data_IF_902297062774
#
_entry.id   IF_902297062774
#
_cell.length_a   1.000
_cell.length_b   1.000
_cell.length_c   1.000
_cell.angle_alpha   90.00
_cell.angle_beta   90.00
_cell.angle_gamma   90.00
#
_symmetry.space_group_name_H-M   'P 1'
#
loop_
_entity.id
_entity.type
_entity.pdbx_description
1 polymer ?
#
# COMPACT_ATOMS: atom_id res chain seq x y z
N UNK A 1 -10.17 56.99 -52.44
CA UNK A 1 -9.85 56.47 -51.49
C UNK A 1 -9.87 54.44 -51.84
N UNK A 2 -9.29 54.01 -52.17
CA UNK A 2 -9.20 52.50 -51.91
C UNK A 2 -9.65 51.99 -50.50
N UNK A 3 -10.61 51.07 -49.91
CA UNK A 3 -10.12 50.61 -48.89
C UNK A 3 -9.26 49.56 -49.40
N UNK A 4 -8.29 49.11 -47.97
CA UNK A 4 -7.87 48.15 -48.34
C UNK A 4 -8.28 46.51 -48.66
N UNK A 5 -7.57 45.41 -49.24
CA UNK A 5 -7.94 44.34 -49.02
C UNK A 5 -8.46 43.95 -48.03
N UNK A 6 -9.62 43.12 -47.76
CA UNK A 6 -9.99 41.82 -46.62
C UNK A 6 -10.04 40.94 -47.28
N UNK A 7 -8.98 39.71 -46.67
CA UNK A 7 -8.85 38.41 -46.99
C UNK A 7 -8.95 37.78 -46.11
N UNK A 8 -10.93 36.39 -46.87
CA UNK A 8 -11.23 35.65 -46.10
C UNK A 8 -10.86 34.39 -46.48
N UNK A 9 -9.87 33.93 -45.55
CA UNK A 9 -9.96 32.37 -45.41
C UNK A 9 -11.41 31.43 -45.10
N UNK A 10 -11.90 30.58 -45.82
CA UNK A 10 -12.98 30.02 -45.42
C UNK A 10 -12.77 28.61 -45.27
N UNK A 11 -12.92 27.64 -44.07
CA UNK A 11 -12.47 26.44 -42.95
C UNK A 11 -13.77 26.00 -43.14
N UNK A 12 -14.29 24.42 -43.64
CA UNK A 12 -15.36 23.49 -43.81
C UNK A 12 -15.08 22.11 -43.23
N UNK A 13 -13.61 21.83 -42.78
CA UNK A 13 -13.40 20.70 -42.75
C UNK A 13 -13.00 20.94 -41.20
N UNK A 14 -14.18 19.56 -40.72
CA UNK A 14 -13.90 19.88 -39.02
C UNK A 14 -12.45 18.51 -38.90
N UNK A 15 -11.92 18.60 -37.33
CA UNK A 15 -11.24 18.06 -37.16
C UNK A 15 -11.63 16.04 -37.28
N UNK A 16 -10.62 15.74 -37.01
CA UNK A 16 -10.62 14.17 -36.56
C UNK A 16 -11.24 14.22 -35.43
N UNK A 17 -11.67 12.74 -34.80
CA UNK A 17 -12.01 12.27 -33.42
C UNK A 17 -10.62 12.81 -32.21
N UNK A 18 -10.84 13.22 -31.03
CA UNK A 18 -10.03 12.98 -30.44
C UNK A 18 -9.27 11.80 -29.97
N UNK A 19 -8.62 11.37 -29.57
CA UNK A 19 -7.63 10.26 -28.67
C UNK A 19 -7.83 10.77 -27.34
N UNK A 20 -8.11 9.98 -26.63
CA UNK A 20 -7.89 9.91 -25.24
C UNK A 20 -7.04 8.64 -24.93
N UNK A 21 -5.67 8.83 -24.25
CA UNK A 21 -4.64 7.78 -24.27
C UNK A 21 -4.96 7.25 -23.04
N UNK A 22 -4.66 7.89 -21.87
CA UNK A 22 -4.70 7.48 -20.53
C UNK A 22 -5.62 8.66 -19.45
N UNK A 23 -5.53 8.03 -18.11
CA UNK A 23 -5.57 8.99 -16.92
C UNK A 23 -4.01 9.22 -16.08
N UNK A 24 -4.05 9.80 -15.20
CA UNK A 24 -3.05 9.67 -13.85
C UNK A 24 -3.75 9.94 -12.74
N UNK A 25 -3.26 8.92 -12.01
CA UNK A 25 -3.54 9.21 -10.62
C UNK A 25 -2.13 9.42 -10.27
N UNK A 26 -2.24 10.40 -8.92
CA UNK A 26 -1.55 10.96 -8.77
C UNK A 26 -1.37 11.52 -7.07
N UNK A 27 -2.58 10.89 -6.28
CA UNK A 27 -3.31 10.49 -5.12
C UNK A 27 -2.90 9.07 -4.64
N UNK A 28 -2.84 9.28 -2.92
CA UNK A 28 -2.84 7.75 -2.69
C UNK A 28 -1.37 7.54 -2.29
N UNK A 29 -1.66 6.29 -1.86
CA UNK A 29 0.14 5.27 -2.12
C UNK A 29 0.21 4.49 -3.35
N UNK A 30 -0.93 4.59 -4.21
CA UNK A 30 -0.66 3.79 -5.33
C UNK A 30 -1.26 4.59 -6.69
N UNK A 31 -0.12 5.13 -7.26
CA UNK A 31 -0.06 6.29 -8.46
C UNK A 31 0.37 5.92 -9.72
N UNK A 32 0.04 6.67 -11.12
CA UNK A 32 0.75 6.39 -11.98
C UNK A 32 -0.14 6.85 -12.96
N UNK A 33 -0.12 6.23 -14.25
CA UNK A 33 -0.93 6.06 -15.44
C UNK A 33 -2.05 5.00 -15.53
N UNK A 34 -3.12 5.57 -16.03
CA UNK A 34 -4.04 4.25 -16.14
C UNK A 34 -4.33 4.82 -17.51
N UNK A 35 -5.33 2.91 -17.74
CA UNK A 35 -5.71 2.78 -19.36
C UNK A 35 -7.06 3.06 -19.02
N UNK A 36 -7.50 2.78 -19.79
CA UNK A 36 -9.40 2.29 -20.16
C UNK A 36 -9.65 1.08 -19.47
N UNK A 37 -10.73 1.43 -18.44
CA UNK A 37 -10.94 0.55 -17.42
C UNK A 37 -10.27 0.69 -16.10
N UNK A 38 -9.45 1.52 -15.90
CA UNK A 38 -8.94 1.64 -15.05
C UNK A 38 -9.03 2.11 -13.39
N UNK A 39 -9.10 1.85 -12.36
CA UNK A 39 -9.21 2.48 -11.12
C UNK A 39 -8.41 2.97 -10.39
N UNK A 40 -8.69 4.14 -9.50
CA UNK A 40 -8.43 5.04 -8.98
C UNK A 40 -8.85 5.39 -7.47
N UNK A 41 -8.21 5.80 -6.56
CA UNK A 41 -8.76 6.85 -5.33
C UNK A 41 -8.55 8.32 -5.80
N UNK A 42 -7.79 8.79 -6.93
CA UNK A 42 -7.68 10.33 -7.29
C UNK A 42 -9.33 10.70 -7.48
N UNK A 43 -10.25 11.73 -6.36
CA UNK A 43 -11.13 12.15 -7.46
C UNK A 43 -10.87 13.53 -8.78
N UNK A 44 -9.71 13.95 -9.20
CA UNK A 44 -9.65 14.67 -10.10
C UNK A 44 -8.18 14.01 -10.96
N UNK A 45 -8.54 12.92 -11.45
CA UNK A 45 -7.29 12.21 -12.43
C UNK A 45 -7.03 12.96 -13.59
N UNK A 46 -5.79 13.27 -14.17
CA UNK A 46 -5.39 14.11 -15.63
C UNK A 46 -5.50 13.01 -16.55
N UNK A 47 -6.16 13.70 -17.56
CA UNK A 47 -6.94 12.92 -18.74
C UNK A 47 -5.35 13.58 -19.43
N UNK A 48 -4.91 12.42 -20.43
CA UNK A 48 -4.04 12.76 -21.41
C UNK A 48 -4.62 12.06 -22.59
N UNK A 49 -3.81 12.83 -24.06
CA UNK A 49 -4.65 12.84 -25.07
C UNK A 49 -3.75 13.49 -26.47
N UNK A 50 -4.72 13.47 -27.36
CA UNK A 50 -4.63 13.67 -28.78
C UNK A 50 -5.35 14.44 -29.46
N UNK A 51 -5.65 15.40 -30.19
CA UNK A 51 -6.21 16.29 -30.97
C UNK A 51 -5.46 16.70 -32.03
N UNK A 52 -6.39 17.25 -33.14
CA UNK A 52 -6.03 18.48 -34.38
C UNK A 52 -5.25 19.73 -32.79
N UNK A 53 -3.55 19.93 -33.72
CA UNK A 53 -2.99 20.94 -33.00
C UNK A 53 -3.80 22.51 -33.44
N UNK A 54 -3.66 22.82 -31.89
CA UNK A 54 -4.45 24.10 -31.73
C UNK A 54 -6.44 24.33 -31.39
N UNK A 55 -6.31 23.01 -31.63
CA UNK A 55 -8.38 22.87 -31.41
C UNK A 55 -8.70 22.78 -29.92
N UNK A 56 -9.75 23.26 -29.69
CA UNK A 56 -10.12 22.97 -28.94
C UNK A 56 -10.78 22.37 -28.19
N UNK A 57 -10.36 21.47 -27.16
CA UNK A 57 -10.97 19.83 -26.72
C UNK A 57 -12.05 19.95 -25.32
N UNK A 58 -13.10 20.03 -25.76
CA UNK A 58 -14.33 19.60 -24.95
C UNK A 58 -14.21 17.88 -24.29
N UNK A 59 -14.08 18.00 -22.83
CA UNK A 59 -14.38 16.70 -22.06
C UNK A 59 -15.44 16.99 -21.43
N UNK A 60 -16.09 15.51 -21.52
CA UNK A 60 -17.25 15.11 -21.07
C UNK A 60 -16.95 13.92 -20.26
N UNK A 61 -17.83 13.94 -19.02
CA UNK A 61 -17.91 12.97 -18.20
C UNK A 61 -19.92 11.88 -18.04
N UNK A 62 -20.24 10.99 -18.69
CA UNK A 62 -21.39 10.37 -18.90
C UNK A 62 -22.89 11.49 -20.01
N UNK A 63 -21.60 11.50 -20.27
CA UNK A 63 -22.37 12.90 -21.42
C UNK A 63 -22.08 14.21 -20.99
N UNK A 64 -21.88 14.59 -19.98
CA UNK A 64 -22.40 16.27 -19.35
C UNK A 64 -20.80 16.52 -19.33
N UNK A 65 -20.75 17.91 -20.04
CA UNK A 65 -19.22 18.73 -20.23
C UNK A 65 -18.96 19.07 -19.10
N UNK A 66 -17.59 18.49 -18.56
CA UNK A 66 -16.62 19.17 -17.29
C UNK A 66 -15.76 20.01 -17.42
N UNK A 67 -15.14 20.14 -19.27
CA UNK A 67 -14.39 21.13 -19.20
C UNK A 67 -13.58 21.38 -20.51
N UNK A 68 -12.76 22.10 -20.72
CA UNK A 68 -12.01 21.78 -22.06
C UNK A 68 -10.66 22.19 -21.84
N UNK A 69 -9.58 21.91 -22.84
CA UNK A 69 -8.56 22.20 -22.72
C UNK A 69 -7.88 22.39 -24.38
N UNK A 70 -7.13 23.32 -24.33
CA UNK A 70 -6.32 23.46 -25.95
C UNK A 70 -5.23 22.53 -26.83
N UNK A 71 -5.87 22.03 -27.48
CA UNK A 71 -4.12 20.71 -27.96
C UNK A 71 -3.38 21.85 -28.18
N UNK A 72 -1.83 21.42 -27.77
CA UNK A 72 -0.71 22.21 -28.07
C UNK A 72 -0.15 21.67 -29.61
N UNK A 73 0.80 22.46 -30.15
CA UNK A 73 1.63 22.55 -31.34
C UNK A 73 1.69 21.06 -32.21
N UNK A 74 2.28 20.46 -31.33
CA UNK A 74 2.10 18.59 -31.41
C UNK A 74 1.04 17.77 -31.13
N UNK A 75 -0.86 18.30 -31.38
CA UNK A 75 -1.59 18.05 -30.71
C UNK A 75 -1.54 17.49 -29.76
N UNK A 76 -1.23 17.49 -28.43
CA UNK A 76 -0.95 16.97 -27.49
C UNK A 76 -1.87 17.93 -26.24
N UNK A 77 -2.51 17.02 -25.66
CA UNK A 77 -3.62 17.85 -24.83
C UNK A 77 -3.80 16.88 -23.36
N UNK A 78 -3.83 17.63 -22.36
CA UNK A 78 -4.23 17.54 -21.11
C UNK A 78 -5.16 17.86 -19.93
N UNK A 79 -5.98 17.17 -19.26
CA UNK A 79 -7.16 17.76 -18.53
C UNK A 79 -7.15 17.81 -17.42
N UNK A 80 -7.01 18.25 -16.33
CA UNK A 80 -7.69 18.01 -14.93
C UNK A 80 -9.30 18.33 -14.77
N UNK A 81 -9.85 17.38 -14.11
CA UNK A 81 -10.89 18.27 -13.58
C UNK A 81 -10.92 18.96 -12.18
N UNK A 82 -11.89 20.34 -12.51
CA UNK A 82 -11.53 21.22 -11.27
C UNK A 82 -12.56 21.04 -10.17
N UNK A 83 -13.72 20.11 -10.66
CA UNK A 83 -14.16 19.46 -9.45
C UNK A 83 -14.60 17.91 -9.21
N UNK A 84 -14.06 17.26 -8.19
CA UNK A 84 -13.83 15.95 -8.17
C UNK A 84 -14.56 15.30 -8.70
N UNK A 85 -14.55 14.04 -9.20
CA UNK A 85 -15.52 13.31 -10.10
C UNK A 85 -16.19 12.14 -8.63
N UNK A 86 -17.55 12.25 -8.98
CA UNK A 86 -18.09 11.52 -7.84
C UNK A 86 -17.57 9.98 -7.63
N UNK A 87 -17.72 9.49 -6.71
CA UNK A 87 -17.10 7.64 -6.49
C UNK A 87 -17.94 7.07 -7.87
N UNK A 88 -17.82 5.95 -8.37
CA UNK A 88 -17.68 4.57 -9.10
C UNK A 88 -17.59 4.71 -10.72
N UNK A 89 -18.02 4.73 -11.65
CA UNK A 89 -18.03 4.01 -12.92
C UNK A 89 -18.18 5.66 -13.79
N UNK A 90 -17.13 6.27 -15.05
CA UNK A 90 -17.05 7.00 -15.64
C UNK A 90 -16.54 6.86 -16.66
N UNK A 91 -17.98 7.46 -17.82
CA UNK A 91 -17.27 7.05 -19.26
C UNK A 91 -17.15 8.48 -20.03
N UNK A 92 -15.46 8.92 -20.20
CA UNK A 92 -14.98 9.97 -20.46
C UNK A 92 -15.12 9.62 -21.97
N UNK A 93 -15.78 11.16 -22.23
CA UNK A 93 -15.69 10.98 -23.98
C UNK A 93 -14.93 12.65 -24.37
N UNK A 94 -14.61 13.11 -25.64
CA UNK A 94 -14.27 13.86 -26.47
C UNK A 94 -14.26 14.54 -27.44
N UNK A 95 -14.68 16.21 -27.44
CA UNK A 95 -14.44 16.54 -28.83
C UNK A 95 -13.48 17.60 -29.35
N UNK A 96 -13.45 17.76 -31.04
CA UNK A 96 -12.58 18.63 -30.88
C UNK A 96 -12.91 19.70 -31.91
N UNK A 97 -12.84 21.41 -31.85
CA UNK A 97 -12.86 22.29 -32.46
C UNK A 97 -11.97 23.16 -33.05
N UNK A 98 -12.18 23.23 -34.54
CA UNK A 98 -10.84 24.36 -34.73
C UNK A 98 -10.91 25.83 -34.52
N UNK A 99 -10.09 26.19 -35.24
CA UNK A 99 -10.10 27.55 -34.98
C UNK A 99 -10.93 28.21 -35.88
N UNK A 100 -10.98 27.71 -36.57
CA UNK A 100 -12.87 28.43 -37.79
C UNK A 100 -13.69 27.45 -37.30
N UNK A 101 -14.23 26.86 -36.03
CA UNK A 101 -15.48 26.71 -35.32
C UNK A 101 -16.20 25.33 -35.58
N UNK A 102 -15.23 24.77 -36.38
CA UNK A 102 -16.17 23.38 -37.37
C UNK A 102 -15.55 22.25 -35.73
N UNK A 103 -16.82 21.85 -35.38
CA UNK A 103 -16.66 20.72 -34.40
C UNK A 103 -16.38 19.13 -35.45
N UNK A 104 -15.36 18.08 -34.99
CA UNK A 104 -15.00 16.87 -35.30
C UNK A 104 -16.42 15.77 -34.45
N UNK A 105 -16.28 14.62 -34.95
CA UNK A 105 -16.93 13.41 -34.06
C UNK A 105 -16.27 13.18 -32.62
N UNK A 106 -16.79 12.80 -31.88
CA UNK A 106 -16.83 12.40 -30.86
C UNK A 106 -15.44 11.19 -30.55
N UNK A 107 -14.63 11.07 -29.53
CA UNK A 107 -13.43 9.90 -29.43
C UNK A 107 -14.18 8.68 -28.77
N UNK A 108 -13.50 7.83 -28.81
CA UNK A 108 -13.47 6.68 -28.51
C UNK A 108 -13.85 7.06 -27.19
N UNK A 109 -14.98 6.00 -26.24
CA UNK A 109 -15.16 6.06 -24.59
C UNK A 109 -14.07 5.25 -23.84
N UNK A 110 -13.61 6.25 -22.61
CA UNK A 110 -12.75 6.24 -21.78
C UNK A 110 -13.37 6.02 -20.20
N UNK A 111 -13.62 4.80 -20.35
CA UNK A 111 -14.25 4.21 -18.87
C UNK A 111 -12.82 4.30 -17.71
N UNK A 112 -13.08 4.69 -16.44
CA UNK A 112 -12.43 5.00 -15.07
C UNK A 112 -13.15 4.65 -14.38
N UNK A 113 -12.96 4.03 -13.03
CA UNK A 113 -13.64 3.96 -12.08
C UNK A 113 -12.80 4.29 -11.10
N UNK A 114 -13.62 5.46 -10.10
CA UNK A 114 -13.13 6.02 -8.74
C UNK A 114 -13.54 5.17 -7.60
N UNK A 115 -12.71 5.26 -6.69
CA UNK A 115 -13.05 4.47 -5.65
C UNK A 115 -12.02 4.91 -4.65
N UNK A 116 -13.01 5.71 -3.58
CA UNK A 116 -12.49 6.45 -2.47
C UNK A 116 -13.11 5.81 -1.05
N UNK A 117 -13.50 4.69 -0.90
CA UNK A 117 -13.86 3.47 0.18
C UNK A 117 -13.16 3.12 0.55
N UNK A 118 -12.51 3.32 1.37
CA UNK A 118 -11.64 2.74 2.59
C UNK A 118 -12.02 1.01 2.83
N UNK A 119 -11.42 -0.25 2.88
CA UNK A 119 -11.81 -1.49 3.01
C UNK A 119 -12.30 -0.99 5.15
N UNK A 120 -13.43 -2.10 5.04
CA UNK A 120 -13.76 -1.97 6.67
C UNK A 120 -12.95 -2.42 7.98
N UNK A 121 -12.54 -1.43 8.67
CA UNK A 121 -11.46 -1.49 9.48
C UNK A 121 -12.01 -1.77 10.85
N UNK A 122 -13.39 -2.21 11.37
CA UNK A 122 -13.78 -2.28 12.57
C UNK A 122 -13.10 -3.60 13.79
N UNK A 123 -13.43 -3.58 14.78
CA UNK A 123 -12.46 -4.78 15.63
C UNK A 123 -13.19 -5.94 15.18
N UNK A 124 -14.68 -6.08 14.78
CA UNK A 124 -15.30 -7.49 14.20
C UNK A 124 -14.44 -7.82 12.77
N UNK A 125 -13.97 -7.15 12.16
CA UNK A 125 -13.70 -7.37 10.65
C UNK A 125 -12.20 -6.90 10.47
N UNK A 126 -11.68 -6.45 11.37
CA UNK A 126 -10.05 -6.24 11.56
C UNK A 126 -9.49 -6.54 12.42
N UNK A 127 -8.76 -8.04 12.93
CA UNK A 127 -8.17 -8.43 14.18
C UNK A 127 -7.32 -9.16 14.05
N UNK A 128 -6.09 -9.36 14.81
CA UNK A 128 -5.19 -10.59 15.10
C UNK A 128 -6.16 -11.41 15.86
N UNK A 129 -6.43 -12.36 15.16
CA UNK A 129 -6.62 -14.04 15.91
C UNK A 129 -5.93 -14.88 16.53
N UNK A 130 -4.80 -15.13 16.37
CA UNK A 130 -3.14 -15.44 16.52
C UNK A 130 -1.84 -15.10 16.48
N UNK A 131 -1.20 -15.47 17.37
CA UNK A 131 0.23 -15.05 17.65
C UNK A 131 1.16 -16.37 17.79
N UNK A 132 1.45 -17.10 16.45
CA UNK A 132 2.30 -18.58 16.55
C UNK A 132 3.76 -18.68 17.57
N UNK A 133 3.61 -19.16 18.43
CA UNK A 133 4.88 -19.54 18.82
C UNK A 133 5.75 -20.96 18.66
N UNK A 134 6.59 -20.80 17.51
CA UNK A 134 7.14 -22.34 17.63
C UNK A 134 9.14 -22.62 18.12
N UNK A 135 9.54 -21.71 18.76
CA UNK A 135 10.19 -21.66 19.13
C UNK A 135 10.50 -22.04 20.83
N UNK A 136 11.74 -22.60 21.14
CA UNK A 136 11.90 -23.07 22.46
C UNK A 136 10.91 -24.00 23.27
N UNK A 137 10.76 -23.88 24.65
CA UNK A 137 10.08 -24.71 25.09
C UNK A 137 8.40 -24.25 25.90
N UNK A 138 7.92 -23.23 24.95
CA UNK A 138 7.25 -22.87 25.30
C UNK A 138 6.23 -22.74 23.86
N UNK A 139 5.59 -23.49 23.26
CA UNK A 139 5.21 -23.44 21.87
C UNK A 139 3.59 -23.30 21.90
N UNK A 140 2.92 -22.82 20.71
CA UNK A 140 1.67 -22.48 20.61
C UNK A 140 1.04 -21.16 20.26
N UNK A 141 0.06 -21.00 20.76
CA UNK A 141 -0.90 -19.01 20.38
C UNK A 141 -0.29 -18.61 21.81
N UNK A 142 0.14 -17.43 21.33
CA UNK A 142 -0.07 -16.45 22.40
C UNK A 142 -0.58 -15.71 22.47
N UNK A 143 -1.14 -15.55 23.65
CA UNK A 143 -2.53 -14.57 23.78
C UNK A 143 -1.98 -12.84 24.04
N UNK A 144 -2.54 -12.09 23.73
CA UNK A 144 -2.55 -10.74 24.05
C UNK A 144 -2.40 -10.70 25.71
N UNK A 145 -1.19 -10.20 25.84
CA UNK A 145 -0.32 -9.75 27.22
C UNK A 145 0.60 -10.96 27.84
N UNK A 146 0.68 -11.50 26.78
CA UNK A 146 1.84 -12.70 27.23
C UNK A 146 2.61 -12.67 27.12
N UNK A 147 3.79 -13.47 27.11
CA UNK A 147 5.06 -13.83 26.91
C UNK A 147 5.26 -14.66 25.71
N UNK A 148 6.57 -14.41 24.83
CA UNK A 148 6.84 -15.42 23.52
C UNK A 148 8.55 -15.40 23.74
N UNK A 149 9.52 -16.64 23.43
CA UNK A 149 10.63 -16.54 23.24
C UNK A 149 11.22 -16.86 21.93
N UNK A 150 9.96 -16.55 21.15
CA UNK A 150 10.26 -16.67 19.56
C UNK A 150 9.82 -15.26 18.92
N UNK A 151 11.05 -14.40 18.28
CA UNK A 151 11.47 -13.14 18.23
C UNK A 151 10.58 -13.04 16.92
N UNK A 152 10.13 -14.07 15.88
CA UNK A 152 9.43 -14.11 14.74
C UNK A 152 8.37 -14.36 14.57
N UNK A 153 7.43 -14.74 15.21
CA UNK A 153 6.08 -16.02 15.48
C UNK A 153 5.42 -15.22 14.00
N UNK A 154 4.76 -16.57 13.92
CA UNK A 154 4.01 -16.18 12.84
C UNK A 154 2.19 -15.55 13.24
N UNK A 155 2.08 -14.77 12.91
CA UNK A 155 0.95 -13.43 12.99
C UNK A 155 -0.22 -14.08 12.13
N UNK A 156 -1.34 -14.62 12.56
CA UNK A 156 -2.86 -14.91 11.63
C UNK A 156 -3.91 -13.32 12.35
N UNK A 157 -4.94 -13.39 11.14
CA UNK A 157 -5.93 -12.46 11.92
C UNK A 157 -7.20 -12.67 10.87
N UNK A 158 -8.04 -12.01 10.47
CA UNK A 158 -9.14 -11.78 9.64
C UNK A 158 -9.17 -9.85 9.48
N UNK A 159 -9.73 -9.85 7.83
CA UNK A 159 -9.80 -9.18 7.58
C UNK A 159 -11.43 -8.62 6.62
N UNK A 160 -10.75 -7.59 5.82
CA UNK A 160 -12.03 -7.63 4.52
C UNK A 160 -11.23 -8.62 3.03
N UNK A 161 -11.57 -9.68 2.53
CA UNK A 161 -11.32 -10.37 1.36
C UNK A 161 -10.28 -9.32 0.46
N UNK A 162 -9.55 -9.59 -0.16
CA UNK A 162 -8.80 -8.85 -1.24
C UNK A 162 -8.18 -7.62 -1.01
N UNK A 163 -8.18 -7.04 0.38
CA UNK A 163 -7.49 -5.80 1.02
C UNK A 163 -5.99 -6.82 1.42
N UNK A 164 -4.96 -5.50 1.56
CA UNK A 164 -3.77 -5.68 2.08
C UNK A 164 -3.85 -5.37 3.40
N UNK A 165 -3.36 -6.03 4.41
CA UNK A 165 -3.45 -5.82 5.82
C UNK A 165 -1.97 -5.04 5.95
N UNK A 166 -1.56 -4.38 7.41
CA UNK A 166 -0.45 -4.24 7.72
C UNK A 166 0.12 -4.29 8.67
N UNK A 167 1.21 -5.12 9.37
CA UNK A 167 1.08 -5.51 10.91
C UNK A 167 2.36 -4.26 11.04
N UNK A 168 1.91 -3.30 11.83
CA UNK A 168 2.78 -2.63 13.00
C UNK A 168 3.47 -3.07 14.41
N UNK A 169 4.35 -3.16 14.50
CA UNK A 169 4.64 -3.00 16.22
C UNK A 169 5.37 -1.49 16.39
N UNK A 170 4.24 -0.90 18.21
CA UNK A 170 5.06 -0.43 18.30
C UNK A 170 5.77 -0.58 19.87
N UNK A 171 7.08 -0.25 19.70
CA UNK A 171 7.88 -1.05 20.85
C UNK A 171 8.94 0.26 21.49
N UNK A 172 9.57 -0.24 22.01
CA UNK A 172 10.53 0.84 22.81
C UNK A 172 11.58 1.93 21.82
N UNK A 173 11.53 1.45 20.55
CA UNK A 173 12.50 2.73 19.47
C UNK A 173 11.00 3.09 18.81
N UNK A 174 9.96 2.85 18.97
CA UNK A 174 8.97 3.57 18.14
C UNK A 174 8.03 2.75 17.42
N UNK A 175 6.96 3.19 16.72
CA UNK A 175 6.39 2.71 15.55
C UNK A 175 6.73 2.29 14.25
N UNK A 176 7.06 1.13 13.85
CA UNK A 176 7.76 0.32 12.84
C UNK A 176 6.68 -0.93 12.22
N UNK A 177 6.88 -0.76 10.68
CA UNK A 177 6.31 -1.94 9.73
C UNK A 177 6.86 -3.23 10.38
N UNK A 178 6.21 -4.15 10.58
CA UNK A 178 6.67 -6.06 10.58
C UNK A 178 6.50 -6.18 9.22
N UNK A 179 5.73 -5.98 8.10
CA UNK A 179 5.21 -6.70 6.85
C UNK A 179 3.67 -6.36 6.92
N UNK A 180 3.18 -6.79 5.81
CA UNK A 180 2.08 -6.74 5.55
C UNK A 180 1.54 -8.57 4.39
N UNK A 181 0.16 -8.60 4.63
CA UNK A 181 -0.08 -10.27 3.95
C UNK A 181 -1.55 -9.36 3.05
N UNK A 182 -2.40 -9.87 2.08
CA UNK A 182 -3.51 -10.46 1.71
C UNK A 182 -4.11 -10.88 2.42
N UNK A 183 -5.20 -10.59 2.32
CA UNK A 183 -6.45 -11.19 2.72
C UNK A 183 -6.85 -12.11 1.93
N UNK A 184 -6.99 -13.43 1.87
CA UNK A 184 -7.69 -14.44 1.38
C UNK A 184 -9.60 -14.29 1.42
N UNK A 185 -9.80 -15.49 0.05
CA UNK A 185 -11.35 -15.46 0.14
C UNK A 185 -12.33 -15.57 1.08
N UNK A 186 -11.54 -16.27 2.41
CA UNK A 186 -12.30 -16.45 3.53
C UNK A 186 -11.92 -15.61 4.64
N UNK A 187 -11.46 -14.35 4.45
CA UNK A 187 -11.06 -13.57 5.28
C UNK A 187 -10.04 -13.89 6.14
N UNK A 188 -9.06 -14.53 5.83
CA UNK A 188 -8.36 -14.58 6.90
C UNK A 188 -6.87 -14.08 6.22
N UNK A 189 -5.73 -13.93 6.80
CA UNK A 189 -4.58 -13.46 6.56
C UNK A 189 -3.60 -13.83 7.68
N UNK A 190 -2.09 -14.30 6.54
CA UNK A 190 -1.43 -14.56 7.85
C UNK A 190 -0.07 -14.36 7.46
N UNK A 191 0.71 -13.35 8.45
CA UNK A 191 2.03 -12.93 8.55
C UNK A 191 3.55 -13.61 9.05
N UNK A 192 4.18 -14.34 8.32
CA UNK A 192 5.80 -14.89 8.69
C UNK A 192 6.54 -13.28 8.82
N UNK A 193 7.36 -13.31 9.50
CA UNK A 193 7.96 -12.05 10.06
C UNK A 193 9.01 -12.18 9.22
N UNK A 194 9.84 -11.85 8.48
CA UNK A 194 11.19 -11.41 7.82
C UNK A 194 12.03 -10.48 8.85
N UNK A 195 11.42 -9.39 9.75
CA UNK A 195 11.90 -9.15 10.97
C UNK A 195 11.97 -8.89 12.54
N UNK A 196 12.62 -9.39 13.00
CA UNK A 196 12.40 -9.70 14.54
C UNK A 196 12.21 -8.69 15.22
N UNK A 197 10.80 -9.20 15.88
CA UNK A 197 10.26 -8.28 17.10
C UNK A 197 11.53 -7.59 17.76
N UNK A 198 11.49 -6.92 19.12
CA UNK A 198 12.36 -6.48 19.49
C UNK A 198 12.47 -6.99 20.94
N UNK A 199 13.28 -7.20 21.73
CA UNK A 199 13.06 -7.66 22.85
C UNK A 199 12.43 -7.16 24.18
N UNK A 200 11.69 -7.48 24.95
CA UNK A 200 10.59 -6.16 25.60
C UNK A 200 9.14 -6.34 24.75
N UNK A 201 8.54 -5.44 25.11
CA UNK A 201 6.77 -4.87 25.04
C UNK A 201 6.63 -4.61 23.43
N UNK A 202 5.74 -5.29 22.82
CA UNK A 202 5.46 -4.90 21.41
C UNK A 202 4.15 -4.81 21.42
N UNK A 203 3.73 -3.64 20.97
CA UNK A 203 1.99 -3.54 20.46
C UNK A 203 1.70 -3.27 19.35
N UNK A 204 1.15 -4.88 18.34
CA UNK A 204 0.88 -4.84 17.63
C UNK A 204 -0.33 -3.93 16.85
N UNK A 205 -0.13 -3.34 15.98
CA UNK A 205 -1.47 -2.61 15.55
C UNK A 205 -1.59 -3.01 13.42
N UNK A 206 -2.79 -2.35 13.53
CA UNK A 206 -3.48 -3.26 12.30
C UNK A 206 -3.70 -1.70 11.35
N UNK A 207 -3.33 -2.32 9.92
CA UNK A 207 -3.96 -0.98 9.07
C UNK A 207 -4.21 -1.86 7.61
N UNK A 208 -5.27 -1.06 6.97
CA UNK A 208 -5.70 -2.03 5.81
C UNK A 208 -5.56 -1.34 4.52
N UNK A 209 -5.74 -2.03 3.75
CA UNK A 209 -5.86 -0.92 2.57
C UNK A 209 -6.55 -1.98 1.16
N UNK A 210 -7.09 -1.40 0.01
CA UNK A 210 -7.69 -1.96 -0.50
C UNK A 210 -6.38 -1.92 -1.89
N UNK A 211 -7.32 -2.11 -2.70
CA UNK A 211 -6.41 -2.82 -4.58
C UNK A 211 -6.14 -1.44 -4.72
N UNK A 212 -6.83 -0.20 -4.59
CA UNK A 212 -6.17 1.26 -5.44
C UNK A 212 -5.88 2.06 -4.42
N UNK A 213 -5.87 2.25 -2.93
CA UNK A 213 -4.95 2.69 -2.22
C UNK A 213 -5.64 3.21 -1.30
N UNK A 214 -7.05 3.10 -0.61
CA UNK A 214 -7.64 3.50 0.28
C UNK A 214 -7.34 2.94 1.63
N UNK A 215 -6.43 4.06 2.38
CA UNK A 215 -5.58 2.66 3.30
C UNK A 215 -6.39 3.75 4.77
N UNK A 216 -6.72 2.85 6.01
CA UNK A 216 -7.23 3.60 7.27
C UNK A 216 -6.76 2.27 8.30
N UNK A 217 -6.73 2.79 9.25
CA UNK A 217 -6.25 2.52 10.62
C UNK A 217 -7.04 1.21 11.15
N UNK A 218 -6.91 0.22 11.93
CA UNK A 218 -7.54 -0.46 12.57
C UNK A 218 -8.67 0.09 13.87
N UNK A 219 -9.59 -0.02 14.06
CA UNK A 219 -9.99 -0.07 15.15
C UNK A 219 -10.14 -0.84 16.58
N UNK A 220 -9.61 -1.99 16.46
CA UNK A 220 -9.17 -3.16 17.19
C UNK A 220 -8.15 -2.73 18.23
N UNK A 221 -8.04 -2.63 19.32
CA UNK A 221 -6.91 -2.78 20.12
C UNK A 221 -5.76 -3.10 19.77
N UNK A 222 -4.60 -2.81 20.25
CA UNK A 222 -3.55 -3.67 20.29
C UNK A 222 -3.46 -5.04 20.44
N UNK A 223 -2.84 -5.48 19.80
CA UNK A 223 -2.49 -7.08 20.60
C UNK A 223 -0.83 -7.35 20.79
N UNK A 224 -0.83 -6.91 22.23
CA UNK A 224 0.23 -6.70 23.31
C UNK A 224 0.85 -7.96 23.51
N UNK A 225 2.33 -8.05 23.22
CA UNK A 225 3.55 -9.63 23.34
C UNK A 225 4.08 -8.72 23.53
N UNK A 226 5.26 -9.76 24.80
CA UNK A 226 6.58 -9.55 25.65
C UNK A 226 7.48 -10.42 24.66
N UNK A 227 8.01 -10.10 24.03
CA UNK A 227 9.34 -10.90 23.57
C UNK A 227 10.41 -10.56 24.59
N UNK A 228 10.17 -12.19 25.39
CA UNK A 228 11.95 -12.55 26.19
C UNK A 228 12.63 -14.10 25.46
N UNK A 229 13.74 -13.56 24.63
CA UNK A 229 14.72 -14.03 24.51
C UNK A 229 15.49 -14.73 26.29
N UNK A 230 15.34 -15.99 26.04
CA UNK A 230 15.96 -16.50 27.61
C UNK A 230 17.59 -16.28 27.30
N UNK A 231 18.48 -15.71 27.80
CA UNK A 231 20.40 -15.46 27.49
C UNK A 231 20.39 -17.56 27.97
N UNK A 232 21.01 -17.99 27.37
CA UNK A 232 21.60 -19.14 27.35
C UNK A 232 22.86 -18.93 28.39
N UNK A 233 22.70 -19.43 29.54
CA UNK A 233 23.37 -19.50 30.58
C UNK A 233 23.96 -21.21 30.59
N UNK A 234 24.76 -21.05 29.33
CA UNK A 234 25.85 -22.52 29.48
C UNK A 234 26.33 -22.75 30.79
N UNK A 235 26.57 -23.57 31.20
CA UNK A 235 26.75 -24.65 32.44
C UNK A 235 28.57 -24.33 32.35
N UNK A 236 28.82 -23.24 33.21
CA UNK A 236 30.44 -22.94 33.47
C UNK A 236 30.50 -23.83 34.55
N UNK A 237 31.58 -24.84 34.56
CA UNK A 237 32.82 -25.50 35.77
C UNK A 237 33.75 -24.08 36.03
N UNK A 238 33.25 -23.39 37.38
CA UNK A 238 33.85 -22.18 37.78
C UNK A 238 35.22 -22.92 38.22
N UNK A 239 34.98 -23.87 39.21
CA UNK A 239 36.62 -24.57 39.42
C UNK A 239 36.00 -26.57 39.73
N UNK A 240 37.13 -26.74 39.00
CA UNK A 240 37.55 -28.27 39.81
C UNK A 240 38.47 -28.31 40.59
N UNK A 241 38.22 -28.68 42.00
CA UNK A 241 38.97 -28.93 43.12
C UNK A 241 39.39 -30.36 43.76
N UNK A 242 40.73 -30.52 43.55
CA UNK A 242 41.37 -31.91 44.36
C UNK A 242 41.04 -31.77 46.12
N UNK A 243 40.69 -32.39 46.31
CA UNK A 243 40.11 -32.61 47.59
C UNK A 243 40.68 -33.80 48.86
N UNK A 244 42.05 -34.81 48.02
CA UNK A 244 42.84 -35.21 48.57
C UNK A 244 44.12 -34.96 48.97
N UNK A 245 44.97 -35.28 49.63
CA UNK A 245 45.56 -34.92 50.27
C UNK A 245 47.19 -35.51 49.10
N UNK A 246 48.37 -35.32 49.02
CA UNK A 246 48.74 -34.40 49.75
C UNK A 246 48.65 -32.92 49.01
N UNK A 247 48.03 -33.59 48.09
CA UNK A 247 47.99 -31.78 47.03
C UNK A 247 46.17 -31.29 46.93
N UNK A 248 46.25 -30.80 48.22
CA UNK A 248 44.48 -29.68 47.72
C UNK A 248 44.40 -28.70 47.18
N UNK A 249 43.16 -28.49 46.56
CA UNK A 249 43.09 -26.85 46.06
C UNK A 249 42.34 -27.10 44.12
N UNK A 250 42.00 -26.01 44.52
CA UNK A 250 41.24 -25.31 42.85
C UNK A 250 42.41 -25.89 41.67
N UNK A 251 42.00 -26.98 40.93
CA UNK A 251 42.66 -27.71 39.68
C UNK A 251 42.65 -26.65 38.41
N UNK A 252 43.79 -26.30 37.44
CA UNK A 252 43.93 -26.02 36.59
C UNK A 252 43.56 -26.97 35.40
N UNK A 253 43.32 -26.61 34.25
CA UNK A 253 43.10 -27.27 33.05
C UNK A 253 44.63 -28.53 32.70
N UNK A 254 44.05 -29.50 32.54
CA UNK A 254 45.89 -30.94 32.54
C UNK A 254 46.33 -30.94 34.12
N UNK A 255 45.42 -30.47 34.79
CA UNK A 255 46.36 -31.23 36.69
C UNK A 255 45.48 -32.39 36.47
N UNK A 256 46.25 -33.59 36.84
CA UNK A 256 45.89 -34.79 37.41
C UNK A 256 45.45 -34.75 38.77
N UNK A 257 44.18 -35.53 39.06
CA UNK A 257 43.87 -35.58 40.81
C UNK A 257 43.97 -37.01 41.01
N UNK A 258 44.58 -37.11 42.08
CA UNK A 258 44.72 -38.42 43.13
C UNK A 258 42.94 -38.60 43.24
N UNK A 259 42.11 -38.41 43.48
CA UNK A 259 40.67 -38.28 43.96
C UNK A 259 40.36 -39.42 42.91
N UNK A 260 40.18 -40.85 43.50
CA UNK A 260 39.21 -41.87 43.45
C UNK A 260 37.51 -41.93 43.51
N UNK A 261 36.77 -41.40 42.77
CA UNK A 261 35.67 -41.44 42.48
C UNK A 261 35.22 -39.94 43.30
#
# INVERSE_FOLDING_TARGET
VTSPSFDITVDATAPEKPVLGSATDDVGTIRGDLSNGGTTDDANPTFNGSAEPGSRVDIYDNGEHIGSTIADDNGAWQFTPTTPLPEGEHHITTTATDEAGNTGPESDDFVLVTDYTPPVASSDVLNITSVMDDVGGRQGNVASGEITDDSKPVINGIGEAGSTVFVYSTDANGKHLLGSAVVNSEGNWTLALDTPLVEGLNQLTLETQDAVGNRVVGEAPSYDITVLIPVSTEPSINSVVDNAEPHVGPMQKGETTNDTT
#
